data_IF_075675954918
#
_entry.id   IF_075675954918
#
_cell.length_a   1.000
_cell.length_b   1.000
_cell.length_c   1.000
_cell.angle_alpha   90.00
_cell.angle_beta   90.00
_cell.angle_gamma   90.00
#
_symmetry.space_group_name_H-M   'P 1'
#
loop_
_entity.id
_entity.type
_entity.pdbx_description
1 polymer ?
#
# COMPACT_ATOMS: atom_id res chain seq x y z
N UNK A 1 12.44 15.37 -15.37
CA UNK A 1 12.24 15.31 -14.53
C UNK A 1 12.39 13.87 -13.97
N UNK A 2 13.44 12.88 -13.79
CA UNK A 2 13.40 11.61 -13.77
C UNK A 2 12.34 11.35 -12.69
N UNK A 3 11.46 10.02 -13.21
CA UNK A 3 10.10 9.50 -12.35
C UNK A 3 11.46 8.70 -11.42
N UNK A 4 10.84 9.19 -10.14
CA UNK A 4 11.50 8.17 -8.46
C UNK A 4 10.94 6.98 -9.04
N UNK A 5 12.27 6.48 -9.03
CA UNK A 5 12.05 5.03 -9.83
C UNK A 5 11.30 4.11 -8.46
N UNK A 6 11.31 4.63 -7.38
CA UNK A 6 10.97 4.36 -5.93
C UNK A 6 9.92 4.80 -5.23
N UNK A 7 8.92 4.14 -4.64
CA UNK A 7 7.76 4.78 -4.00
C UNK A 7 7.50 4.40 -2.68
N UNK A 8 7.57 5.43 -1.64
CA UNK A 8 7.45 4.86 -0.26
C UNK A 8 6.09 4.42 0.24
N UNK A 9 5.62 3.01 0.53
CA UNK A 9 4.08 2.62 0.94
C UNK A 9 4.42 2.61 2.38
N UNK A 10 3.16 2.25 2.77
CA UNK A 10 2.78 2.50 3.99
C UNK A 10 2.03 1.65 4.42
N UNK A 11 1.78 0.81 5.84
CA UNK A 11 0.64 -0.17 6.34
C UNK A 11 -0.65 1.17 6.72
N UNK A 12 -1.73 0.42 6.21
CA UNK A 12 -2.78 1.54 7.04
C UNK A 12 -4.08 0.85 7.01
N UNK A 13 -4.75 1.73 8.15
CA UNK A 13 -6.13 0.86 8.82
C UNK A 13 -7.10 1.43 7.87
N UNK A 14 -8.34 0.64 7.42
CA UNK A 14 -9.39 1.59 7.12
C UNK A 14 -11.25 1.17 8.16
N UNK A 15 -11.89 1.93 8.10
CA UNK A 15 -13.34 1.36 9.03
C UNK A 15 -13.48 0.65 8.17
N UNK A 16 -14.47 -0.73 8.97
CA UNK A 16 -14.70 -1.40 8.08
C UNK A 16 -16.35 -1.58 8.62
N UNK A 17 -17.39 -1.50 8.06
CA UNK A 17 -19.11 -0.83 7.91
C UNK A 17 -19.43 -2.24 9.03
N UNK A 18 -19.15 -3.71 8.68
CA UNK A 18 -19.98 -4.61 9.00
C UNK A 18 -18.95 -4.71 10.54
N UNK A 19 -17.61 -4.81 10.88
CA UNK A 19 -17.52 -4.91 12.09
C UNK A 19 -17.94 -3.42 13.17
N UNK A 20 -17.95 -2.75 12.84
CA UNK A 20 -17.86 -1.30 13.10
C UNK A 20 -16.43 -1.14 13.33
N UNK A 21 -15.44 -1.13 13.09
CA UNK A 21 -14.44 -1.45 13.45
C UNK A 21 -13.10 -1.03 12.79
N UNK A 22 -12.01 -0.29 13.06
CA UNK A 22 -10.63 -0.04 12.32
C UNK A 22 -9.87 -1.85 11.84
N UNK A 23 -9.50 -1.60 10.31
CA UNK A 23 -9.40 -3.12 10.25
C UNK A 23 -7.89 -2.58 9.45
N UNK A 24 -6.97 -3.45 9.57
CA UNK A 24 -5.40 -3.24 8.77
C UNK A 24 -5.97 -3.87 7.72
N UNK A 25 -5.33 -2.95 6.67
CA UNK A 25 -5.51 -3.21 5.60
C UNK A 25 -4.46 -4.22 4.91
N UNK A 26 -4.66 -5.38 3.87
CA UNK A 26 -3.87 -6.74 3.93
C UNK A 26 -2.69 -6.44 2.31
N UNK A 27 -2.52 -4.91 2.41
CA UNK A 27 -1.46 -4.35 1.23
C UNK A 27 -1.16 -2.58 1.90
N UNK A 28 -0.13 -2.58 0.73
CA UNK A 28 0.43 -0.95 1.30
C UNK A 28 0.33 0.00 0.37
N UNK A 29 0.09 1.15 0.50
CA UNK A 29 -0.08 2.22 -0.54
C UNK A 29 0.98 3.22 -0.46
N UNK A 30 0.83 4.08 -1.35
CA UNK A 30 1.65 5.91 -0.80
C UNK A 30 0.79 6.64 -0.44
N UNK A 31 0.90 7.61 0.70
CA UNK A 31 0.35 8.01 1.41
C UNK A 31 -0.64 8.81 1.16
N UNK A 32 -0.41 9.50 -0.09
CA UNK A 32 -1.71 10.01 -1.18
C UNK A 32 -2.51 9.26 -1.34
N UNK A 33 -2.56 7.80 -2.06
CA UNK A 33 -3.39 6.92 -1.95
C UNK A 33 -3.95 6.56 -0.74
N UNK A 34 -3.28 6.08 0.38
CA UNK A 34 -4.26 5.78 1.36
C UNK A 34 -5.37 7.13 1.99
N UNK A 35 -4.75 7.90 1.65
CA UNK A 35 -5.72 9.17 2.10
C UNK A 35 -6.84 9.37 0.98
N UNK A 36 -6.67 9.75 -0.37
CA UNK A 36 -7.18 9.46 -1.14
C UNK A 36 -8.60 9.07 -1.80
N UNK A 37 -7.47 7.51 -1.91
CA UNK A 37 -9.05 6.62 -2.33
C UNK A 37 -9.45 5.73 -1.50
N UNK A 38 -8.68 5.59 -0.43
CA UNK A 38 -9.17 4.16 0.47
C UNK A 38 -9.58 5.22 2.05
N UNK A 39 -9.94 6.22 2.14
CA UNK A 39 -9.89 6.99 3.43
C UNK A 39 -9.34 6.90 5.13
N UNK A 40 -8.03 5.96 4.32
CA UNK A 40 -7.48 5.18 5.54
C UNK A 40 -6.24 5.75 6.30
N UNK A 41 -6.32 5.61 7.80
CA UNK A 41 -5.42 6.09 8.61
C UNK A 41 -3.76 5.18 8.00
N UNK A 42 -2.94 6.15 7.77
CA UNK A 42 -1.68 5.66 7.67
C UNK A 42 -0.61 5.50 8.81
N UNK A 43 -0.37 4.08 9.24
CA UNK A 43 0.56 3.57 10.03
C UNK A 43 1.87 4.18 10.02
N UNK A 44 2.14 5.48 10.62
CA UNK A 44 3.33 6.05 10.80
C UNK A 44 4.26 5.16 11.33
N UNK A 45 6.01 4.83 10.91
CA UNK A 45 6.85 3.93 11.22
C UNK A 45 7.07 2.64 10.33
N UNK A 46 5.81 2.33 9.52
CA UNK A 46 5.67 1.03 8.04
C UNK A 46 6.02 1.83 7.02
N UNK A 47 6.69 2.52 7.11
CA UNK A 47 7.61 3.18 5.43
C UNK A 47 8.08 1.83 5.30
N UNK A 48 7.94 1.64 3.75
CA UNK A 48 9.03 0.55 3.22
C UNK A 48 8.80 1.36 1.91
N UNK A 49 10.40 1.36 1.21
CA UNK A 49 10.99 1.86 0.19
C UNK A 49 10.43 0.67 -1.22
N UNK A 50 10.00 0.76 -2.00
CA UNK A 50 9.68 -0.49 -3.19
C UNK A 50 9.67 0.48 -4.18
N UNK A 51 10.08 -0.38 -5.29
CA UNK A 51 10.26 0.03 -6.67
C UNK A 51 8.95 0.29 -7.49
N UNK A 52 8.78 1.26 -8.57
CA UNK A 52 6.95 1.76 -8.57
C UNK A 52 6.74 0.37 -9.69
N UNK A 53 7.38 0.04 -9.79
CA UNK A 53 6.59 -1.29 -11.01
C UNK A 53 6.16 -2.13 -9.86
N UNK A 54 6.41 -2.43 -8.61
CA UNK A 54 5.84 -3.04 -7.80
C UNK A 54 4.31 -2.89 -7.27
N UNK A 55 3.80 -1.71 -7.58
CA UNK A 55 2.56 -1.48 -7.55
C UNK A 55 1.84 -1.95 -8.27
N UNK A 56 0.40 -2.23 -7.88
CA UNK A 56 -0.65 -2.40 -9.22
C UNK A 56 -1.34 -0.85 -9.65
N UNK A 57 -1.59 -1.09 -10.77
CA UNK A 57 -2.74 0.02 -11.26
C UNK A 57 -3.06 1.00 -10.48
N UNK A 58 -3.29 0.63 -8.83
CA UNK A 58 -4.32 1.08 -8.41
C UNK A 58 -3.29 1.62 -7.11
N UNK A 59 -2.25 1.48 -6.95
CA UNK A 59 -1.04 2.18 -6.16
C UNK A 59 -0.68 1.04 -5.45
N UNK A 60 -1.34 0.06 -4.94
CA UNK A 60 -1.54 -1.33 -3.86
C UNK A 60 -0.03 -2.20 -4.14
N UNK A 61 0.53 -1.81 -3.10
CA UNK A 61 1.74 -3.11 -2.58
C UNK A 61 1.23 -4.29 -2.15
N UNK A 62 1.40 -5.42 -2.55
CA UNK A 62 1.14 -6.51 -1.93
C UNK A 62 2.33 -7.30 -1.69
N UNK A 63 2.80 -7.90 -0.60
CA UNK A 63 3.69 -8.91 -0.75
C UNK A 63 3.10 -10.31 -1.03
N UNK A 64 2.82 -10.25 -2.23
CA UNK A 64 2.35 -11.79 -2.72
C UNK A 64 3.31 -13.24 -2.22
N UNK A 65 2.78 -14.22 -1.51
CA UNK A 65 3.48 -15.14 -0.65
C UNK A 65 4.23 -16.38 -1.68
N UNK A 66 4.76 -15.70 -3.10
CA UNK A 66 5.69 -16.23 -3.92
C UNK A 66 7.01 -15.88 -3.34
N UNK A 67 7.20 -16.99 -2.87
CA UNK A 67 8.94 -16.74 -3.06
C UNK A 67 9.38 -16.86 -4.46
N UNK A 68 10.42 -16.38 -4.81
CA UNK A 68 11.43 -15.57 -6.07
C UNK A 68 10.43 -15.89 -7.12
N UNK A 69 9.58 -14.71 -7.46
CA UNK A 69 8.92 -15.01 -8.67
C UNK A 69 8.05 -13.97 -9.54
N UNK A 70 8.37 -13.41 -10.42
CA UNK A 70 7.69 -12.53 -10.91
C UNK A 70 6.50 -12.66 -11.54
N UNK A 71 5.33 -12.01 -11.25
CA UNK A 71 4.05 -11.97 -12.14
C UNK A 71 3.90 -11.16 -13.24
N UNK A 72 3.94 -12.24 -14.51
CA UNK A 72 3.83 -12.11 -15.77
C UNK A 72 2.03 -11.15 -15.89
#
# INVERSE_FOLDING_TARGET
MTAQETATVFSFRTYDSQTHGMVLAPFKAERDVIRSRFSGEVLEGTGHEVPRHALDNEGRYRRVATGWGELD
#
